data_IF_770320890077
#
_entry.id   IF_770320890077
#
_cell.length_a   1.000
_cell.length_b   1.000
_cell.length_c   1.000
_cell.angle_alpha   90.00
_cell.angle_beta   90.00
_cell.angle_gamma   90.00
#
_symmetry.space_group_name_H-M   'P 1'
#
loop_
_entity.id
_entity.type
_entity.pdbx_description
1 polymer ?
#
# COMPACT_ATOMS: atom_id res chain seq x y z
N UNK A 1 52.48 17.67 19.09
CA UNK A 1 50.70 17.43 19.06
C UNK A 1 50.23 17.07 17.61
N UNK A 2 50.70 16.38 16.68
CA UNK A 2 50.64 15.47 15.43
C UNK A 2 50.92 14.46 15.96
N UNK A 3 51.94 13.69 15.92
CA UNK A 3 52.17 12.57 16.64
C UNK A 3 50.93 11.86 16.84
N UNK A 4 50.45 12.72 18.36
CA UNK A 4 49.58 12.13 19.26
C UNK A 4 48.26 11.79 18.25
N UNK A 5 47.56 13.06 17.56
CA UNK A 5 46.38 13.34 16.50
C UNK A 5 46.39 11.96 15.20
N UNK A 6 47.38 11.67 15.00
CA UNK A 6 47.46 10.43 13.69
C UNK A 6 47.74 9.17 14.47
N UNK A 7 48.30 9.18 16.01
CA UNK A 7 48.07 7.89 16.83
C UNK A 7 46.75 7.48 17.15
N UNK A 8 45.84 8.80 17.51
CA UNK A 8 44.58 8.39 17.87
C UNK A 8 43.36 7.99 15.93
N UNK A 9 44.23 8.55 14.90
CA UNK A 9 43.50 8.60 13.63
C UNK A 9 44.29 7.27 13.05
N UNK A 10 45.24 6.36 13.17
CA UNK A 10 45.26 5.54 13.40
C UNK A 10 44.42 4.25 14.10
N UNK A 11 44.30 4.31 15.65
CA UNK A 11 43.47 3.94 16.55
C UNK A 11 41.89 3.88 15.85
N UNK A 12 41.42 4.73 15.72
CA UNK A 12 40.17 5.27 15.42
C UNK A 12 39.87 3.99 13.75
N UNK A 13 40.62 4.22 12.90
CA UNK A 13 40.84 3.24 11.86
C UNK A 13 40.94 1.47 12.41
N UNK A 14 42.29 1.47 13.42
CA UNK A 14 42.03 0.22 13.46
C UNK A 14 40.18 -0.17 13.91
N UNK A 15 40.12 1.08 15.37
CA UNK A 15 38.44 0.16 15.54
C UNK A 15 37.34 0.24 14.65
N UNK A 16 37.44 0.70 13.37
CA UNK A 16 36.67 0.69 11.89
C UNK A 16 36.89 -0.28 11.66
N UNK A 17 38.18 -0.90 11.03
CA UNK A 17 38.58 -1.89 10.41
C UNK A 17 38.02 -3.22 11.37
N UNK A 18 37.64 -3.50 12.45
CA UNK A 18 37.76 -4.14 13.46
C UNK A 18 36.30 -4.40 13.62
N UNK A 19 35.65 -3.05 13.43
CA UNK A 19 33.86 -3.54 13.24
C UNK A 19 33.17 -4.11 12.21
N UNK A 20 34.10 -3.55 11.34
CA UNK A 20 33.66 -4.01 9.67
C UNK A 20 34.15 -5.34 9.36
N UNK A 21 35.00 -5.78 10.02
CA UNK A 21 35.79 -7.29 10.07
C UNK A 21 34.28 -8.38 10.65
N UNK A 22 33.93 -7.49 12.22
CA UNK A 22 33.25 -8.74 12.71
C UNK A 22 31.90 -8.60 12.15
N UNK A 23 31.49 -6.98 11.40
CA UNK A 23 30.34 -7.11 10.75
C UNK A 23 29.53 -8.02 9.32
N UNK A 24 31.23 -8.55 8.61
CA UNK A 24 31.22 -9.28 7.60
C UNK A 24 30.98 -10.82 7.95
N UNK A 25 32.18 -11.18 8.89
CA UNK A 25 31.60 -12.05 9.53
C UNK A 25 30.43 -12.85 10.27
N UNK A 26 29.71 -12.09 10.93
CA UNK A 26 28.55 -12.03 10.82
C UNK A 26 27.71 -12.18 9.88
N UNK A 27 27.61 -11.52 8.93
CA UNK A 27 26.96 -11.44 7.75
C UNK A 27 27.15 -13.30 6.56
N UNK A 28 28.85 -12.91 7.11
CA UNK A 28 29.06 -14.45 6.10
C UNK A 28 28.61 -15.37 6.79
N UNK A 29 28.28 -15.42 8.56
CA UNK A 29 27.63 -16.66 9.43
C UNK A 29 26.26 -16.72 9.45
N UNK A 30 25.50 -15.25 8.84
CA UNK A 30 24.32 -15.01 8.90
C UNK A 30 24.02 -15.83 6.94
N UNK A 31 22.57 -16.35 6.71
CA UNK A 31 22.18 -17.22 5.74
C UNK A 31 22.28 -15.66 4.63
N UNK A 32 22.64 -15.77 3.30
CA UNK A 32 22.74 -14.85 2.08
C UNK A 32 20.43 -14.74 2.39
N UNK A 33 20.61 -13.16 2.08
CA UNK A 33 19.08 -12.61 2.06
C UNK A 33 18.45 -13.04 0.87
N UNK A 34 17.21 -13.87 1.37
CA UNK A 34 16.48 -15.03 0.11
C UNK A 34 15.73 -13.93 -1.05
N UNK A 35 15.47 -14.19 -1.87
CA UNK A 35 14.69 -13.95 -2.48
C UNK A 35 13.26 -14.33 -2.41
N UNK A 36 12.58 -12.97 -2.56
CA UNK A 36 11.17 -12.61 -2.19
C UNK A 36 10.15 -13.75 -2.61
N UNK A 37 9.81 -13.87 -1.31
CA UNK A 37 8.28 -15.15 -1.05
C UNK A 37 8.65 -15.50 -0.29
N UNK A 38 9.58 -16.79 0.25
CA UNK A 38 9.80 -16.95 1.83
C UNK A 38 10.16 -16.85 3.07
N UNK A 39 10.72 -15.29 2.58
CA UNK A 39 10.85 -13.96 3.62
C UNK A 39 9.66 -13.82 4.72
N UNK A 40 8.16 -13.97 4.26
CA UNK A 40 6.87 -14.04 4.85
C UNK A 40 6.61 -14.95 5.79
N UNK A 41 6.67 -16.32 5.46
CA UNK A 41 6.56 -17.24 6.39
C UNK A 41 7.62 -17.25 7.48
N UNK A 42 9.21 -17.50 7.07
CA UNK A 42 10.12 -17.35 7.87
C UNK A 42 10.25 -16.32 8.98
N UNK A 43 9.67 -15.16 8.85
CA UNK A 43 9.39 -13.83 9.15
C UNK A 43 8.08 -13.94 10.46
N UNK A 44 7.19 -14.39 9.92
CA UNK A 44 6.06 -15.07 11.09
C UNK A 44 6.84 -15.88 11.88
N UNK A 45 7.28 -16.62 11.45
CA UNK A 45 8.09 -17.98 12.65
C UNK A 45 9.38 -16.91 13.73
N UNK A 46 10.16 -16.65 13.40
CA UNK A 46 11.09 -15.92 13.94
C UNK A 46 10.34 -14.70 15.11
N UNK A 47 8.93 -14.32 14.42
CA UNK A 47 8.15 -13.65 15.37
C UNK A 47 7.45 -13.84 16.17
N UNK A 48 6.79 -15.13 15.70
CA UNK A 48 6.23 -16.32 17.15
C UNK A 48 7.81 -16.41 17.76
N UNK A 49 8.86 -17.15 17.31
CA UNK A 49 9.78 -17.47 18.40
C UNK A 49 9.93 -16.32 19.18
N UNK A 50 10.31 -15.02 18.27
CA UNK A 50 10.13 -13.72 19.42
C UNK A 50 9.47 -13.44 20.46
N UNK A 51 7.86 -13.74 20.05
CA UNK A 51 7.07 -13.17 20.92
C UNK A 51 6.90 -14.49 22.21
N UNK A 52 7.08 -15.64 21.61
CA UNK A 52 7.00 -17.37 22.27
C UNK A 52 7.84 -17.08 23.08
N UNK A 53 9.35 -16.51 23.36
CA UNK A 53 10.37 -16.75 24.45
C UNK A 53 9.64 -15.40 25.42
N UNK A 54 9.43 -14.10 24.58
CA UNK A 54 8.89 -13.55 25.78
C UNK A 54 7.97 -13.63 26.62
N UNK A 55 6.79 -14.31 25.95
CA UNK A 55 5.61 -15.23 27.23
C UNK A 55 6.30 -15.70 27.82
N UNK A 56 6.99 -16.94 27.05
CA UNK A 56 7.29 -17.91 28.57
C UNK A 56 8.35 -17.10 29.58
N UNK A 57 8.79 -16.38 29.09
CA UNK A 57 9.71 -15.37 30.19
C UNK A 57 9.21 -14.73 31.15
N UNK A 58 7.67 -14.28 30.65
CA UNK A 58 6.36 -13.81 31.49
C UNK A 58 5.57 -14.73 32.14
N UNK A 59 6.25 -16.40 31.75
CA UNK A 59 4.71 -17.01 32.27
C UNK A 59 3.28 -16.66 31.64
N UNK A 60 3.38 -16.33 30.37
CA UNK A 60 1.98 -16.49 29.44
C UNK A 60 2.12 -17.20 28.86
N UNK A 61 0.96 -17.26 28.09
CA UNK A 61 0.26 -18.94 27.19
C UNK A 61 0.31 -17.62 25.43
N UNK A 62 -0.05 -18.17 24.62
CA UNK A 62 0.08 -17.72 23.32
C UNK A 62 -1.19 -16.84 23.24
N UNK A 63 -2.33 -17.51 23.67
CA UNK A 63 -3.75 -16.79 24.08
C UNK A 63 -3.65 -15.51 24.80
N UNK A 64 -2.70 -15.38 25.50
CA UNK A 64 -2.69 -14.37 26.59
C UNK A 64 -1.42 -13.15 25.32
N UNK A 65 -0.98 -13.65 24.53
CA UNK A 65 -0.31 -12.11 23.69
C UNK A 65 -0.43 -10.81 23.85
N UNK A 66 -1.56 -11.00 23.86
CA UNK A 66 -2.19 -9.52 24.30
C UNK A 66 -1.55 -8.70 25.26
N UNK A 67 -1.75 -8.85 25.84
CA UNK A 67 -0.84 -8.40 27.69
C UNK A 67 0.58 -7.75 27.53
N UNK A 68 1.01 -8.44 26.52
CA UNK A 68 2.54 -7.58 26.57
C UNK A 68 2.37 -6.46 25.62
N UNK A 69 1.20 -5.83 25.20
CA UNK A 69 0.90 -5.12 24.05
C UNK A 69 1.24 -3.56 24.75
N UNK A 70 1.81 -2.38 24.75
CA UNK A 70 1.63 -1.27 25.41
C UNK A 70 0.41 -0.70 25.11
N UNK A 71 -0.08 0.40 26.01
CA UNK A 71 -1.48 1.02 25.08
C UNK A 71 -1.52 1.64 23.53
N UNK A 72 -0.40 2.20 23.45
CA UNK A 72 0.24 2.55 22.11
C UNK A 72 0.07 1.39 21.21
N UNK A 73 0.53 0.54 21.43
CA UNK A 73 0.68 -0.81 20.11
C UNK A 73 -0.50 -1.09 19.72
N UNK A 74 -1.96 -1.04 21.08
CA UNK A 74 -3.11 -1.58 21.18
C UNK A 74 -3.95 -1.01 20.80
N UNK A 75 -3.88 0.58 20.54
CA UNK A 75 -4.24 1.91 19.95
C UNK A 75 -4.22 1.66 18.65
N UNK A 76 -2.60 1.57 18.16
CA UNK A 76 -2.48 1.53 16.78
C UNK A 76 -2.89 -0.14 16.02
N UNK A 77 -2.92 -0.85 16.68
CA UNK A 77 -3.93 -2.06 16.05
C UNK A 77 -5.18 -2.22 16.06
N UNK A 78 -5.90 -1.75 17.04
CA UNK A 78 -7.48 -1.34 16.82
C UNK A 78 -7.68 0.00 16.18
N UNK A 79 -7.11 0.91 15.48
CA UNK A 79 -6.94 1.51 14.63
C UNK A 79 -7.19 1.09 12.78
N UNK A 80 -5.79 0.08 13.12
CA UNK A 80 -5.75 -0.65 11.97
C UNK A 80 -7.00 -1.66 11.65
N UNK A 81 -7.65 -2.10 12.40
CA UNK A 81 -8.62 -2.70 12.58
C UNK A 81 -9.98 -2.18 11.99
N UNK A 82 -10.18 -1.19 12.44
CA UNK A 82 -11.25 0.04 12.13
C UNK A 82 -11.09 0.07 10.67
N UNK A 83 -11.74 -0.83 10.00
CA UNK A 83 -11.68 -0.25 8.51
C UNK A 83 -12.59 0.67 7.76
N UNK A 84 -12.93 1.80 7.47
CA UNK A 84 -14.02 2.68 6.93
C UNK A 84 -14.54 1.48 5.72
N UNK A 85 -16.18 1.63 5.47
CA UNK A 85 -16.64 0.61 4.41
C UNK A 85 -15.79 0.76 3.21
N UNK A 86 -15.65 0.22 2.37
CA UNK A 86 -15.07 0.37 0.92
C UNK A 86 -16.56 0.88 0.33
N UNK A 87 -16.47 1.79 -0.64
CA UNK A 87 -17.33 2.20 -1.17
C UNK A 87 -17.86 1.03 -2.09
N UNK A 88 -19.28 0.58 -2.19
CA UNK A 88 -20.28 -0.11 -3.09
C UNK A 88 -20.78 0.09 -4.32
N UNK A 89 -20.54 -0.54 -5.07
CA UNK A 89 -21.56 -0.47 -6.89
C UNK A 89 -21.20 0.89 -7.05
N UNK A 90 -21.89 1.79 -7.14
CA UNK A 90 -22.17 3.33 -7.52
C UNK A 90 -22.11 4.09 -6.50
N UNK A 91 -21.87 3.65 -5.36
CA UNK A 91 -21.33 4.71 -4.47
C UNK A 91 -19.74 5.14 -4.57
N UNK A 92 -18.91 4.22 -5.53
CA UNK A 92 -17.67 4.90 -6.06
C UNK A 92 -17.60 6.36 -6.82
N UNK A 93 -19.10 6.88 -7.01
CA UNK A 93 -18.96 7.93 -7.71
C UNK A 93 -19.64 9.05 -7.08
N UNK A 94 -20.02 8.87 -5.67
CA UNK A 94 -20.45 9.21 -4.68
C UNK A 94 -19.52 10.35 -4.21
N UNK A 95 -20.10 11.90 -4.09
CA UNK A 95 -19.57 12.91 -3.58
C UNK A 95 -18.39 12.63 -2.51
N UNK A 96 -18.57 11.91 -1.74
CA UNK A 96 -17.56 11.58 -0.55
C UNK A 96 -16.69 10.79 -1.09
N UNK A 97 -16.94 9.78 -1.80
CA UNK A 97 -15.27 9.05 -2.54
C UNK A 97 -14.46 9.80 -3.37
N UNK A 98 -15.46 10.76 -4.46
CA UNK A 98 -14.80 11.80 -4.84
C UNK A 98 -13.38 12.89 -3.91
N UNK A 99 -14.25 13.06 -2.58
CA UNK A 99 -13.26 13.73 -2.05
C UNK A 99 -12.40 13.13 -1.15
N UNK A 100 -12.90 11.83 -0.84
CA UNK A 100 -11.62 11.33 -0.37
C UNK A 100 -10.36 10.59 -1.62
N UNK A 101 -10.92 10.08 -2.45
CA UNK A 101 -9.62 10.22 -3.16
C UNK A 101 -9.05 11.72 -3.66
N UNK A 102 -9.46 12.90 -3.84
CA UNK A 102 -8.64 14.38 -3.69
C UNK A 102 -7.81 14.01 -2.28
N UNK A 103 -8.53 14.13 -1.10
CA UNK A 103 -7.59 14.03 -0.09
C UNK A 103 -6.50 13.06 0.13
N UNK A 104 -6.54 12.01 -0.44
CA UNK A 104 -5.25 10.79 -0.59
C UNK A 104 -4.53 11.78 -1.63
N UNK A 105 -4.99 12.13 -2.58
CA UNK A 105 -4.21 13.02 -3.56
C UNK A 105 -2.92 14.06 -3.01
N UNK A 106 -4.11 15.08 -2.59
CA UNK A 106 -2.97 16.05 -1.76
C UNK A 106 -2.55 15.75 -0.65
N UNK A 107 -2.32 14.29 -0.17
CA UNK A 107 -1.25 14.08 0.80
C UNK A 107 -0.08 13.40 0.01
N UNK A 108 0.01 12.95 -0.85
CA UNK A 108 1.07 12.49 -2.33
C UNK A 108 1.40 13.99 -2.38
N UNK A 109 1.08 15.45 -2.58
CA UNK A 109 1.79 16.94 -2.68
C UNK A 109 2.94 17.01 -2.39
N UNK A 110 4.33 17.39 -2.42
CA UNK A 110 4.97 17.82 -1.88
C UNK A 110 5.28 18.88 -2.06
N UNK A 111 5.31 19.91 -0.99
CA UNK A 111 5.37 21.86 -0.80
C UNK A 111 6.76 22.36 -0.34
N UNK A 112 7.58 22.79 -1.45
CA UNK A 112 8.54 23.42 -0.87
C UNK A 112 8.37 25.07 -0.41
N UNK A 113 8.90 25.03 0.81
CA UNK A 113 8.35 26.17 1.83
C UNK A 113 9.29 27.07 1.84
N UNK A 114 10.47 26.68 1.08
CA UNK A 114 11.69 27.97 0.80
C UNK A 114 10.95 29.09 -0.29
N UNK A 115 10.97 28.34 -1.14
CA UNK A 115 10.27 28.56 -2.65
C UNK A 115 9.06 29.63 -2.26
N UNK A 116 8.05 29.07 -1.55
CA UNK A 116 7.03 29.54 -1.27
C UNK A 116 7.12 30.60 -0.89
N UNK A 117 7.65 31.42 -0.08
CA UNK A 117 8.29 32.06 1.17
C UNK A 117 9.59 33.26 0.31
N UNK A 118 9.96 32.55 -0.85
CA UNK A 118 10.85 33.47 -1.49
C UNK A 118 9.43 34.45 -2.98
N UNK A 119 8.32 33.52 -3.27
CA UNK A 119 7.64 33.66 -3.89
C UNK A 119 6.72 34.77 -3.73
N UNK A 120 6.21 34.49 -1.96
CA UNK A 120 5.37 35.53 -0.81
C UNK A 120 5.79 36.66 -1.00
N UNK A 121 7.53 36.88 -0.62
CA UNK A 121 8.70 38.22 -0.18
C UNK A 121 8.38 39.40 -2.28
N UNK A 122 8.40 38.48 -2.99
CA UNK A 122 8.61 38.79 -4.26
C UNK A 122 7.36 39.65 -4.86
N UNK A 123 5.70 38.84 -4.11
CA UNK A 123 5.08 39.78 -4.48
C UNK A 123 3.99 40.78 -3.51
N UNK A 124 4.01 41.77 -3.65
CA UNK A 124 3.21 42.59 -2.46
C UNK A 124 1.99 42.47 -2.80
N UNK A 125 1.46 41.33 -3.77
CA UNK A 125 -0.38 41.20 -4.34
C UNK A 125 -0.26 39.71 -3.82
N UNK A 126 0.13 38.95 -2.98
CA UNK A 126 0.57 37.33 -3.29
C UNK A 126 -1.05 36.98 -2.37
N UNK A 127 -1.26 37.86 -1.74
CA UNK A 127 -2.83 36.77 -0.92
C UNK A 127 -3.75 38.18 -2.10
N UNK A 128 -4.72 37.24 -3.01
CA UNK A 128 -5.05 37.86 -3.94
C UNK A 128 -6.50 37.70 -3.55
N UNK A 129 -7.54 39.08 -3.25
CA UNK A 129 -9.18 38.54 -3.24
C UNK A 129 -9.53 38.27 -4.96
N UNK A 130 -11.04 38.18 -4.69
CA UNK A 130 -11.19 37.62 -5.71
C UNK A 130 -11.80 38.40 -7.02
N UNK A 131 -11.57 39.73 -6.64
CA UNK A 131 -11.81 41.04 -7.48
C UNK A 131 -10.45 41.43 -8.26
N UNK A 132 -9.00 40.80 -7.82
CA UNK A 132 -7.61 40.78 -8.13
C UNK A 132 -7.54 40.53 -10.00
N UNK A 133 -7.05 41.96 -10.88
CA UNK A 133 -7.09 41.71 -11.74
C UNK A 133 -6.06 41.13 -12.23
N UNK A 134 -4.86 40.77 -11.67
CA UNK A 134 -3.65 39.86 -11.92
C UNK A 134 -3.71 38.54 -12.50
N UNK A 135 -4.47 38.37 -13.08
CA UNK A 135 -5.38 36.94 -13.67
C UNK A 135 -4.40 36.51 -14.81
N UNK A 136 -3.38 35.70 -14.94
CA UNK A 136 -2.69 35.40 -16.21
C UNK A 136 -1.34 36.23 -16.15
N UNK A 137 -1.13 36.95 -15.21
CA UNK A 137 0.32 37.56 -14.80
C UNK A 137 1.23 36.78 -14.02
N UNK A 138 0.86 35.62 -13.79
CA UNK A 138 1.90 34.73 -13.02
C UNK A 138 3.21 34.64 -13.70
N UNK A 139 4.53 34.25 -13.19
CA UNK A 139 5.74 34.06 -13.72
C UNK A 139 5.15 32.27 -14.22
N UNK A 140 6.23 32.33 -15.49
CA UNK A 140 6.04 31.08 -15.73
C UNK A 140 6.66 29.96 -14.77
N UNK A 141 6.27 29.03 -15.08
CA UNK A 141 6.38 28.00 -13.92
C UNK A 141 7.77 26.79 -14.36
N UNK A 142 8.13 26.05 -13.40
CA UNK A 142 9.84 26.09 -14.08
C UNK A 142 9.46 24.57 -14.63
N UNK A 143 9.84 23.95 -15.37
CA UNK A 143 10.06 23.00 -16.29
C UNK A 143 9.98 21.58 -15.65
N UNK A 144 11.00 21.62 -14.55
CA UNK A 144 10.82 20.98 -13.24
C UNK A 144 9.43 20.17 -12.47
N UNK A 145 8.58 21.13 -12.53
CA UNK A 145 7.05 21.12 -11.55
C UNK A 145 6.57 20.86 -12.76
N UNK A 146 6.63 21.40 -14.17
CA UNK A 146 5.52 20.72 -15.30
C UNK A 146 5.66 18.89 -15.25
N UNK A 147 7.05 18.73 -15.42
CA UNK A 147 7.09 17.41 -15.44
C UNK A 147 6.71 16.62 -13.82
N UNK A 148 6.66 17.09 -12.73
CA UNK A 148 5.67 16.36 -11.74
C UNK A 148 4.66 16.37 -12.09
N UNK A 149 3.66 17.53 -12.56
CA UNK A 149 2.63 17.55 -12.50
C UNK A 149 2.13 16.37 -13.89
N UNK A 150 2.97 16.09 -14.75
CA UNK A 150 2.99 15.01 -15.76
C UNK A 150 2.81 13.87 -15.24
N UNK A 151 3.79 13.30 -14.58
CA UNK A 151 4.29 12.23 -13.84
C UNK A 151 2.50 11.96 -12.79
N UNK A 152 2.35 13.36 -12.06
CA UNK A 152 0.73 12.64 -11.51
C UNK A 152 -0.10 12.01 -12.52
N UNK A 153 -0.35 12.81 -13.49
CA UNK A 153 -1.49 12.22 -14.33
C UNK A 153 -1.09 11.27 -15.10
N UNK A 154 -0.08 10.61 -15.27
CA UNK A 154 0.51 9.52 -15.90
C UNK A 154 0.07 8.33 -14.78
N UNK A 155 0.62 8.79 -13.63
CA UNK A 155 0.41 7.59 -12.45
C UNK A 155 -0.75 7.35 -11.98
N UNK A 156 -1.98 8.38 -12.82
CA UNK A 156 -3.38 8.41 -12.73
C UNK A 156 -4.27 7.81 -13.80
N UNK A 157 -3.42 7.77 -14.77
CA UNK A 157 -4.23 6.95 -15.67
C UNK A 157 -3.87 5.64 -15.42
N UNK A 158 -2.94 5.30 -14.77
CA UNK A 158 -2.06 3.89 -14.57
C UNK A 158 -3.48 3.15 -13.18
N UNK A 159 -3.63 3.84 -12.65
CA UNK A 159 -4.30 3.70 -11.80
C UNK A 159 -5.96 3.25 -12.13
N UNK A 160 -6.16 4.47 -12.89
CA UNK A 160 -7.82 4.02 -14.14
C UNK A 160 -7.71 3.03 -14.41
N UNK A 161 -6.77 2.75 -15.54
CA UNK A 161 -6.43 1.41 -16.69
C UNK A 161 -6.65 0.06 -15.28
N UNK A 162 -5.82 0.39 -14.29
CA UNK A 162 -5.98 -1.02 -13.09
C UNK A 162 -7.36 -1.26 -12.27
N UNK A 163 -8.13 -0.25 -12.30
CA UNK A 163 -9.19 -0.01 -11.81
C UNK A 163 -10.41 -1.42 -11.77
N UNK A 164 -10.46 -1.94 -13.07
CA UNK A 164 -10.89 -3.32 -12.98
C UNK A 164 -10.04 -3.98 -13.89
N UNK A 165 -9.92 -5.11 -12.53
CA UNK A 165 -8.91 -6.31 -12.29
C UNK A 165 -9.78 -6.97 -12.97
N UNK A 166 -8.28 -8.32 -14.62
CA UNK A 166 -9.50 -9.11 -14.62
C UNK A 166 -9.25 -10.65 -13.60
N UNK A 167 -10.56 -11.04 -13.80
CA UNK A 167 -10.50 -12.49 -13.14
C UNK A 167 -9.57 -13.76 -13.66
N UNK A 168 -8.65 -14.21 -12.79
CA UNK A 168 -8.08 -15.14 -13.22
C UNK A 168 -9.24 -16.61 -14.30
N UNK A 169 -8.85 -16.92 -15.40
CA UNK A 169 -9.42 -17.98 -15.73
C UNK A 169 -8.87 -19.58 -15.14
N UNK A 170 -9.94 -20.32 -14.88
CA UNK A 170 -9.79 -21.48 -14.03
C UNK A 170 -10.65 -22.64 -15.12
N UNK A 171 -8.69 -23.47 -15.76
CA UNK A 171 -9.69 -24.30 -16.55
C UNK A 171 -10.32 -25.57 -16.17
N UNK A 172 -10.94 -25.67 -14.58
CA UNK A 172 -11.29 -27.12 -14.14
C UNK A 172 -12.75 -25.89 -14.48
N UNK A 173 -13.11 -25.56 -14.71
CA UNK A 173 -14.39 -24.71 -14.99
C UNK A 173 -15.46 -24.98 -16.01
N UNK A 174 -16.22 -25.72 -16.15
CA UNK A 174 -17.22 -26.29 -17.05
C UNK A 174 -17.01 -24.91 -17.77
N UNK A 175 -17.12 -25.00 -19.60
CA UNK A 175 -17.51 -24.25 -20.40
C UNK A 175 -18.84 -24.14 -20.74
N UNK A 176 -20.12 -23.13 -20.00
CA UNK A 176 -20.63 -22.50 -20.61
C UNK A 176 -21.01 -21.53 -21.83
N UNK A 177 -20.02 -21.27 -22.44
CA UNK A 177 -19.64 -20.45 -23.84
C UNK A 177 -19.21 -20.88 -25.25
N UNK A 178 -19.41 -20.49 -25.83
CA UNK A 178 -18.83 -20.73 -27.44
C UNK A 178 -17.92 -19.60 -27.39
N UNK A 179 -18.34 -18.36 -27.13
CA UNK A 179 -16.91 -17.31 -27.52
C UNK A 179 -17.01 -16.24 -26.21
N UNK A 180 -16.11 -15.66 -26.17
CA UNK A 180 -15.75 -14.24 -25.19
C UNK A 180 -16.85 -13.78 -24.62
N UNK A 181 -17.50 -13.20 -25.74
CA UNK A 181 -18.94 -12.05 -25.63
C UNK A 181 -20.05 -12.70 -25.23
N UNK A 182 -20.26 -14.12 -25.10
CA UNK A 182 -21.25 -14.98 -24.75
C UNK A 182 -20.63 -15.38 -23.17
N UNK A 183 -19.29 -15.66 -23.09
CA UNK A 183 -19.05 -15.62 -21.81
C UNK A 183 -19.43 -14.55 -20.58
N UNK A 184 -19.04 -13.60 -21.32
CA UNK A 184 -19.78 -12.53 -20.61
C UNK A 184 -21.06 -12.05 -20.63
N UNK A 185 -21.66 -12.41 -21.58
CA UNK A 185 -22.99 -12.29 -21.46
C UNK A 185 -23.83 -13.23 -20.32
N UNK A 186 -23.03 -14.79 -20.16
CA UNK A 186 -23.70 -15.58 -19.03
C UNK A 186 -23.11 -15.01 -18.02
N UNK A 187 -21.86 -14.36 -17.96
CA UNK A 187 -21.17 -14.08 -16.49
C UNK A 187 -22.46 -12.39 -15.67
N UNK A 188 -22.93 -12.29 -16.85
CA UNK A 188 -23.92 -10.70 -16.37
C UNK A 188 -25.24 -11.87 -15.90
N UNK A 189 -26.21 -12.44 -16.81
CA UNK A 189 -27.16 -13.35 -16.62
C UNK A 189 -27.42 -14.37 -15.11
N UNK A 190 -26.17 -14.71 -14.68
CA UNK A 190 -25.62 -15.24 -13.45
C UNK A 190 -25.19 -14.41 -12.11
N UNK A 191 -24.78 -13.40 -12.50
CA UNK A 191 -25.35 -12.51 -11.15
C UNK A 191 -26.36 -11.56 -11.15
N UNK A 192 -26.96 -11.27 -12.00
CA UNK A 192 -28.43 -10.53 -11.85
C UNK A 192 -29.56 -12.06 -11.41
N UNK A 193 -29.49 -12.76 -12.04
CA UNK A 193 -30.74 -14.47 -11.95
C UNK A 193 -30.06 -15.59 -10.74
N UNK A 194 -28.86 -15.88 -11.26
CA UNK A 194 -28.19 -17.22 -10.34
C UNK A 194 -28.68 -17.21 -9.11
N UNK A 195 -28.72 -16.23 -7.63
CA UNK A 195 -29.65 -16.44 -6.70
C UNK A 195 -31.07 -17.10 -6.96
N UNK A 196 -31.36 -16.83 -8.25
CA UNK A 196 -33.25 -17.24 -8.24
C UNK A 196 -33.06 -18.68 -9.18
N UNK A 197 -32.24 -18.54 -10.13
CA UNK A 197 -31.96 -19.77 -10.66
C UNK A 197 -31.37 -21.25 -10.03
N UNK A 198 -30.88 -21.20 -8.72
CA UNK A 198 -29.83 -22.02 -8.03
C UNK A 198 -30.59 -23.30 -7.84
N UNK A 199 -31.79 -23.63 -7.79
CA UNK A 199 -32.99 -24.23 -7.85
C UNK A 199 -32.43 -25.39 -9.30
N UNK A 200 -32.72 -24.69 -9.96
CA UNK A 200 -33.24 -25.11 -11.37
C UNK A 200 -31.64 -25.70 -11.64
N UNK A 201 -30.57 -25.24 -11.76
CA UNK A 201 -29.46 -25.50 -11.84
C UNK A 201 -29.10 -26.86 -11.28
N UNK A 202 -29.12 -26.64 -9.26
CA UNK A 202 -29.61 -27.79 -9.16
C UNK A 202 -29.94 -29.21 -9.61
N UNK A 203 -31.04 -29.22 -9.98
CA UNK A 203 -31.81 -29.67 -10.75
C UNK A 203 -31.37 -30.60 -11.41
N UNK A 204 -30.80 -29.39 -12.83
CA UNK A 204 -30.02 -29.85 -14.04
C UNK A 204 -29.07 -30.72 -13.43
N UNK A 205 -28.11 -30.46 -13.00
CA UNK A 205 -27.04 -31.16 -12.25
C UNK A 205 -27.06 -32.84 -11.50
N UNK A 206 -28.18 -32.78 -11.25
CA UNK A 206 -28.78 -33.95 -10.81
C UNK A 206 -30.08 -35.04 -12.16
N UNK A 207 -29.67 -34.79 -12.98
CA UNK A 207 -30.53 -35.48 -14.00
C UNK A 207 -32.31 -34.96 -13.85
N UNK A 208 -32.51 -33.81 -13.31
CA UNK A 208 -33.78 -33.27 -13.61
C UNK A 208 -35.10 -34.06 -12.88
N UNK A 209 -34.20 -34.80 -11.78
CA UNK A 209 -34.84 -35.31 -10.65
C UNK A 209 -35.53 -34.52 -9.75
N UNK A 210 -36.84 -34.57 -9.09
CA UNK A 210 -37.56 -33.25 -7.89
C UNK A 210 -37.04 -33.79 -6.76
N UNK A 211 -36.63 -32.64 -5.92
CA UNK A 211 -36.48 -33.08 -4.49
C UNK A 211 -37.28 -33.70 -3.78
N UNK A 212 -37.46 -35.06 -3.28
CA UNK A 212 -38.17 -35.49 -2.43
C UNK A 212 -38.72 -34.96 -0.96
#
# INVERSE_FOLDING_TARGET
QKKLFELRLKMNEARKANQTAMVTEKKRMEAPPESRGVSKEKWIEERKKKIGKLLDANGLDMTKAYMLDTEEMAETKYKKWEKEPAPFGWDVFNQKSLYNAYKKRTKNIDVDIEEYNKMKEADPEFYREASSLQYGKAPKVSDDKVERMVKELKDRDEKRKSFSRRRRFHDEKDIDSINDRNEHFNKKIERAFGKYTLEIKNNLERGTALPD
#
